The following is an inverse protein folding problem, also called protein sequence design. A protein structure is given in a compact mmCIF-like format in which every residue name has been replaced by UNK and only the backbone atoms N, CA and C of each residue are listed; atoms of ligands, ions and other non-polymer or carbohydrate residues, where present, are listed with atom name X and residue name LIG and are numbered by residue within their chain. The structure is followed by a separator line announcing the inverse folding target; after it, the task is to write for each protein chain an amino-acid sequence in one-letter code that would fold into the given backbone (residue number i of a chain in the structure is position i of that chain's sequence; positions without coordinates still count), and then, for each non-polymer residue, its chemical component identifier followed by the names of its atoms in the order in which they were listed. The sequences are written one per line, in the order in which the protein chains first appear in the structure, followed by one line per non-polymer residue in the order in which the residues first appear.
data_IF_655904598974
#
_entry.id   IF_655904598974
#
_cell.length_a   1.000
_cell.length_b   1.000
_cell.length_c   1.000
_cell.angle_alpha   90.00
_cell.angle_beta   90.00
_cell.angle_gamma   90.00
#
_symmetry.space_group_name_H-M   'P 1'
#
loop_
_entity.id
_entity.type
_entity.pdbx_description
1 polymer ?
#
# COMPACT_ATOMS: atom_id res chain seq x y z
N UNK A 1 -19.55 -12.55 -1.97
CA UNK A 1 -19.96 -11.36 -2.19
C UNK A 1 -19.43 -10.38 -2.74
N UNK A 2 -20.08 -9.10 -3.22
CA UNK A 2 -19.50 -8.07 -4.07
C UNK A 2 -18.53 -7.40 -3.30
N UNK A 3 -17.67 -7.30 -4.10
CA UNK A 3 -16.50 -6.68 -3.76
C UNK A 3 -16.12 -5.44 -2.43
N UNK A 4 -17.07 -4.25 -2.66
CA UNK A 4 -17.48 -3.21 -1.82
C UNK A 4 -18.30 -3.74 -0.52
N UNK A 5 -18.45 -5.03 -0.60
CA UNK A 5 -19.14 -6.26 0.93
C UNK A 5 -17.50 -6.53 1.28
N UNK A 6 -16.87 -6.84 0.22
CA UNK A 6 -15.47 -7.38 1.22
C UNK A 6 -14.52 -6.54 1.76
N UNK A 7 -14.59 -4.93 1.04
CA UNK A 7 -13.73 -4.61 1.25
C UNK A 7 -14.28 -3.51 2.56
N UNK A 8 -15.83 -3.41 3.45
CA UNK A 8 -15.96 -3.16 4.18
C UNK A 8 -15.76 -4.29 5.11
N UNK A 9 -15.83 -5.57 4.88
CA UNK A 9 -15.53 -6.71 5.70
C UNK A 9 -14.02 -7.32 6.09
N UNK A 10 -13.36 -6.46 5.31
CA UNK A 10 -11.79 -6.65 5.59
C UNK A 10 -11.45 -5.24 6.34
N UNK A 11 -11.66 -4.23 6.21
CA UNK A 11 -11.40 -3.10 7.29
C UNK A 11 -12.33 -2.21 7.96
N UNK A 12 -13.39 -2.84 7.62
CA UNK A 12 -14.85 -2.11 8.56
C UNK A 12 -14.36 -2.55 10.16
N UNK A 13 -13.79 -3.93 10.27
CA UNK A 13 -13.95 -4.54 11.85
C UNK A 13 -13.02 -3.38 12.73
N UNK A 14 -13.42 -3.69 13.85
CA UNK A 14 -12.65 -3.20 14.99
C UNK A 14 -11.28 -3.65 14.95
N UNK A 15 -10.37 -3.13 15.98
CA UNK A 15 -8.92 -3.75 16.42
C UNK A 15 -9.23 -4.90 17.09
N UNK A 16 -8.33 -6.04 17.69
CA UNK A 16 -8.81 -7.20 17.85
C UNK A 16 -9.89 -8.21 17.46
N UNK A 17 -10.69 -7.77 16.35
CA UNK A 17 -11.68 -8.66 16.00
C UNK A 17 -11.13 -9.75 15.03
N UNK A 18 -11.48 -10.83 15.12
CA UNK A 18 -10.87 -12.02 14.18
C UNK A 18 -11.33 -11.90 12.68
N UNK A 19 -10.14 -12.08 12.20
CA UNK A 19 -10.88 -11.86 10.09
C UNK A 19 -10.12 -13.62 9.71
N UNK A 20 -11.18 -13.99 8.97
CA UNK A 20 -11.02 -15.21 7.91
C UNK A 20 -11.45 -14.61 6.50
N UNK A 21 -9.90 -14.78 5.61
CA UNK A 21 -9.76 -14.24 4.06
C UNK A 21 -10.01 -15.61 3.29
N UNK A 22 -10.46 -16.14 1.93
CA UNK A 22 -9.83 -16.98 1.70
C UNK A 22 -9.60 -16.98 0.05
N UNK A 23 -8.90 -17.35 -0.75
CA UNK A 23 -8.16 -17.42 -1.87
C UNK A 23 -7.83 -15.87 -2.51
N UNK A 24 -7.42 -15.27 -1.80
CA UNK A 24 -7.06 -13.84 -1.44
C UNK A 24 -5.39 -14.19 -2.67
N UNK A 25 -4.95 -12.95 -3.78
CA UNK A 25 -4.03 -13.29 -4.09
C UNK A 25 -3.03 -11.96 -3.58
N UNK A 26 -1.69 -12.52 -3.67
CA UNK A 26 -0.20 -11.66 -2.87
C UNK A 26 -0.10 -10.94 -3.82
N UNK A 27 0.03 -9.48 -3.65
CA UNK A 27 0.37 -8.59 -4.42
C UNK A 27 2.02 -8.46 -4.93
N UNK A 28 2.15 -7.98 -3.22
CA UNK A 28 3.42 -8.05 -3.14
C UNK A 28 3.94 -8.28 -1.89
N UNK A 29 5.33 -9.27 -1.55
CA UNK A 29 5.76 -9.44 -0.33
C UNK A 29 6.63 -8.93 -0.05
N UNK A 30 7.06 -8.63 1.50
CA UNK A 30 8.04 -8.05 1.94
C UNK A 30 8.76 -8.74 3.23
N UNK A 31 9.84 -8.56 3.97
CA UNK A 31 10.23 -9.38 4.88
C UNK A 31 9.24 -9.99 5.75
N UNK A 32 9.05 -9.06 6.80
CA UNK A 32 8.00 -9.36 7.61
C UNK A 32 6.51 -9.24 7.19
N UNK A 33 6.04 -8.97 6.34
CA UNK A 33 4.57 -8.69 5.93
C UNK A 33 4.27 -8.89 4.29
N UNK A 34 3.12 -8.89 3.66
CA UNK A 34 2.97 -9.27 2.40
C UNK A 34 1.68 -8.52 2.57
N UNK A 35 1.23 -8.05 1.03
CA UNK A 35 -0.57 -7.68 0.60
C UNK A 35 -0.95 -8.50 -0.05
N UNK A 36 -2.45 -8.68 0.30
CA UNK A 36 -3.05 -9.41 -0.30
C UNK A 36 -4.26 -8.51 -1.37
N UNK A 37 -4.84 -8.88 -2.25
CA UNK A 37 -5.35 -8.14 -3.33
C UNK A 37 -6.43 -8.84 -3.56
N UNK A 38 -7.98 -8.42 -3.76
CA UNK A 38 -8.93 -8.63 -4.55
C UNK A 38 -8.43 -9.27 -6.25
N UNK A 39 -9.21 -9.96 -6.65
CA UNK A 39 -8.63 -10.19 -8.53
C UNK A 39 -9.52 -8.77 -9.02
N UNK A 40 -10.24 -8.10 -8.34
CA UNK A 40 -10.88 -6.97 -9.22
C UNK A 40 -10.81 -5.81 -8.84
N UNK A 41 -9.38 -5.87 -8.05
CA UNK A 41 -8.30 -4.54 -7.50
C UNK A 41 -9.46 -3.24 -6.96
N UNK A 42 -10.14 -3.85 -6.29
CA UNK A 42 -10.96 -2.74 -5.41
C UNK A 42 -10.74 -2.20 -4.12
N UNK A 43 -9.88 -3.64 -4.08
CA UNK A 43 -9.35 -3.56 -2.40
C UNK A 43 -8.28 -4.33 -2.04
N UNK A 44 -7.31 -3.90 -1.05
CA UNK A 44 -6.10 -4.68 -0.53
C UNK A 44 -5.63 -4.22 0.88
N UNK A 45 -5.38 -5.41 1.19
CA UNK A 45 -5.09 -5.46 3.15
C UNK A 45 -3.70 -5.83 3.26
N UNK A 46 -3.10 -5.12 4.19
CA UNK A 46 -1.34 -5.44 4.76
C UNK A 46 -1.82 -6.89 5.36
N UNK A 47 -1.07 -7.75 5.56
CA UNK A 47 -1.04 -9.46 6.45
C UNK A 47 0.56 -9.41 6.83
N UNK A 48 0.29 -8.84 8.41
CA UNK A 48 1.97 -9.07 8.83
C UNK A 48 1.94 -10.51 9.53
N UNK A 49 3.32 -11.29 8.88
CA UNK A 49 3.42 -11.77 9.16
C UNK A 49 4.89 -12.57 9.54
N UNK A 50 5.81 -12.43 9.98
CA UNK A 50 7.17 -12.17 10.69
C UNK A 50 7.46 -13.94 10.14
N UNK A 51 8.80 -13.51 9.30
CA UNK A 51 9.47 -15.02 8.90
C UNK A 51 8.45 -15.91 7.84
N UNK A 52 7.59 -15.29 6.76
CA UNK A 52 7.12 -15.80 6.40
C UNK A 52 8.07 -16.09 4.90
N UNK A 53 7.37 -17.19 4.23
CA UNK A 53 8.23 -17.04 2.53
C UNK A 53 7.31 -17.15 1.54
N UNK A 54 5.98 -16.67 1.93
CA UNK A 54 5.34 -16.38 0.73
C UNK A 54 5.75 -15.73 -0.45
N UNK A 55 4.91 -15.43 -1.47
CA UNK A 55 5.60 -14.47 -3.35
C UNK A 55 4.86 -14.13 -3.52
N UNK A 56 4.52 -12.92 -4.48
CA UNK A 56 3.42 -12.35 -4.81
C UNK A 56 3.32 -13.30 -6.30
N UNK A 57 2.05 -13.45 -6.17
CA UNK A 57 1.38 -14.27 -7.14
C UNK A 57 1.02 -15.76 -7.10
N UNK A 58 1.34 -15.79 -5.41
CA UNK A 58 0.34 -17.21 -4.67
C UNK A 58 -0.82 -16.38 -4.61
N UNK A 59 -1.94 -17.61 -4.18
CA UNK A 59 -2.95 -17.48 -3.44
C UNK A 59 -3.01 -18.20 -1.85
N UNK A 60 -3.50 -16.94 -1.08
CA UNK A 60 -3.74 -17.74 0.32
C UNK A 60 -4.48 -17.65 0.91
N UNK A 61 -5.55 -18.66 1.87
CA UNK A 61 -6.28 -18.08 3.14
C UNK A 61 -5.55 -17.55 4.15
N UNK A 62 -5.94 -16.90 4.71
CA UNK A 62 -5.40 -15.89 6.07
C UNK A 62 -6.70 -16.24 6.80
N UNK A 63 -6.23 -16.17 8.58
CA UNK A 63 -6.94 -16.20 9.41
C UNK A 63 -5.83 -14.81 10.50
N UNK A 64 -6.51 -14.28 11.33
CA UNK A 64 -6.01 -13.75 12.22
C UNK A 64 -6.82 -12.39 12.64
N UNK A 65 -6.40 -11.42 12.69
CA UNK A 65 -6.96 -9.84 13.79
C UNK A 65 -7.10 -9.08 13.02
N UNK A 66 -8.14 -8.21 13.10
CA UNK A 66 -7.73 -6.58 12.45
C UNK A 66 -6.85 -5.97 13.48
N UNK A 67 -6.36 -5.31 12.74
CA UNK A 67 -5.32 -4.36 13.52
C UNK A 67 -5.41 -2.91 13.29
N UNK A 68 -4.60 -2.07 14.24
CA UNK A 68 -4.45 -0.69 13.01
C UNK A 68 -2.57 -0.32 13.75
N UNK A 69 -2.01 -0.21 12.43
CA UNK A 69 -0.38 0.23 12.58
C UNK A 69 -0.37 1.36 12.83
N UNK A 70 1.07 1.44 13.88
CA UNK A 70 1.59 2.58 14.28
C UNK A 70 1.39 3.96 13.19
N UNK A 71 1.88 3.67 11.86
CA UNK A 71 1.49 4.22 10.49
C UNK A 71 -0.15 4.62 9.83
N UNK A 72 -0.82 4.21 10.66
CA UNK A 72 -2.10 4.33 10.70
C UNK A 72 -2.60 3.51 9.48
N UNK A 73 -1.70 2.23 9.09
CA UNK A 73 -2.98 1.28 8.21
C UNK A 73 -2.96 0.12 8.54
N UNK A 74 -4.71 -0.27 8.18
CA UNK A 74 -5.24 -1.06 8.58
C UNK A 74 -4.41 -2.57 7.90
N UNK A 75 -4.42 -3.44 8.91
CA UNK A 75 -3.80 -4.85 8.64
C UNK A 75 -4.21 -6.12 9.31
N UNK A 76 -3.96 -7.26 9.05
CA UNK A 76 -4.39 -8.46 9.77
C UNK A 76 -3.27 -8.93 10.30
N UNK A 77 -2.89 -9.17 11.62
CA UNK A 77 -2.01 -9.94 12.12
C UNK A 77 -2.54 -11.16 12.24
N UNK A 78 -1.97 -11.77 11.37
CA UNK A 78 -2.14 -13.19 10.89
C UNK A 78 -1.55 -14.14 11.82
N UNK A 79 -2.13 -14.86 12.49
CA UNK A 79 -2.31 -16.29 13.39
C UNK A 79 -2.35 -17.79 11.95
N UNK A 80 -2.73 -18.07 11.03
CA UNK A 80 -2.42 -18.85 10.34
C UNK A 80 -2.56 -18.21 8.72
N UNK A 81 -1.94 -18.83 7.77
CA UNK A 81 -1.69 -18.20 6.94
C UNK A 81 -1.20 -19.77 5.92
N UNK A 82 -2.00 -20.08 4.93
CA UNK A 82 -2.51 -21.46 4.10
C UNK A 82 -2.45 -21.01 2.37
N UNK A 83 -1.07 -21.71 1.61
CA UNK A 83 -1.31 -21.17 0.22
C UNK A 83 -2.66 -22.12 -0.25
N UNK A 84 -3.53 -21.43 -0.59
CA UNK A 84 -4.83 -22.03 -1.75
C UNK A 84 -4.75 -22.47 -3.15
N UNK A 85 -3.22 -21.70 -3.76
CA UNK A 85 -3.00 -21.81 -4.68
C UNK A 85 -2.39 -20.70 -5.20
N UNK A 86 -2.42 -19.87 -7.08
CA UNK A 86 -1.91 -19.18 -7.78
C UNK A 86 -2.79 -18.31 -8.55
N UNK A 87 -2.04 -17.05 -8.67
CA UNK A 87 -2.94 -15.61 -9.13
C UNK A 87 -2.14 -14.89 -10.01
N UNK A 88 -2.70 -13.92 -10.28
CA UNK A 88 -1.92 -12.51 -10.30
C UNK A 88 -2.65 -11.17 -10.83
N UNK A 89 -2.30 -10.61 -9.81
CA UNK A 89 -2.88 -8.84 -9.97
C UNK A 89 -2.16 -7.78 -10.39
N UNK A 90 -2.65 -7.31 -11.67
CA UNK A 90 -1.65 -6.29 -12.36
C UNK A 90 -2.28 -4.96 -12.21
N UNK A 91 -0.63 -4.36 -11.71
CA UNK A 91 -0.71 -2.74 -11.04
C UNK A 91 -1.56 -2.00 -11.69
N UNK A 92 -2.47 -1.09 -10.83
CA UNK A 92 -3.35 0.20 -11.45
C UNK A 92 -2.61 1.22 -11.63
N UNK A 93 -2.46 2.18 -12.94
CA UNK A 93 -1.75 3.57 -13.47
C UNK A 93 -2.17 4.40 -12.25
N UNK A 94 -1.59 5.11 -11.50
CA UNK A 94 -2.18 6.82 -10.91
C UNK A 94 -1.17 7.22 -11.29
N UNK A 95 -1.91 8.60 -10.93
CA UNK A 95 -0.70 10.10 -10.62
C UNK A 95 -0.49 10.49 -9.14
N UNK A 96 0.24 10.77 -9.18
CA UNK A 96 0.51 10.95 -7.34
C UNK A 96 -0.61 11.32 -6.44
N UNK A 97 -0.98 12.48 -7.19
CA UNK A 97 -2.25 13.11 -6.21
C UNK A 97 -3.16 12.21 -5.65
N UNK A 98 -3.52 10.94 -6.54
CA UNK A 98 -4.37 9.70 -6.24
C UNK A 98 -3.89 8.79 -5.08
N UNK A 99 -2.67 9.13 -4.68
CA UNK A 99 -2.38 7.92 -4.01
C UNK A 99 -2.66 8.17 -2.40
N UNK A 100 -2.85 7.48 -2.00
CA UNK A 100 -3.66 7.07 -0.23
C UNK A 100 -5.66 7.40 -0.66
N UNK A 101 -5.92 8.06 -1.08
CA UNK A 101 -7.23 8.66 -1.25
C UNK A 101 -7.80 8.99 0.18
N UNK A 102 -9.08 9.04 -0.02
CA UNK A 102 -10.05 10.06 1.30
C UNK A 102 -10.05 8.85 2.18
N UNK A 103 -11.31 8.94 3.12
CA UNK A 103 -11.38 7.84 4.38
C UNK A 103 -11.87 6.81 3.35
N UNK A 104 -11.79 6.02 3.67
CA UNK A 104 -12.96 4.37 3.45
C UNK A 104 -13.45 3.73 4.58
N UNK A 105 -15.10 4.41 4.78
CA UNK A 105 -15.81 3.84 6.18
C UNK A 105 -15.36 4.31 7.44
N UNK A 106 -13.87 5.35 7.32
CA UNK A 106 -13.17 5.53 8.35
C UNK A 106 -13.78 6.47 9.66
N UNK A 107 -14.49 5.90 10.77
CA UNK A 107 -15.51 6.56 11.73
C UNK A 107 -14.87 6.86 13.25
N UNK A 108 -13.15 6.88 13.48
CA UNK A 108 -12.26 6.86 14.43
C UNK A 108 -12.01 5.39 14.98
N UNK A 109 -12.46 4.35 14.95
CA UNK A 109 -12.75 2.88 15.50
C UNK A 109 -12.19 1.72 14.02
N UNK A 110 -13.44 1.75 13.33
CA UNK A 110 -13.25 1.22 12.16
C UNK A 110 -12.70 1.61 10.89
N UNK A 111 -12.82 1.16 9.90
CA UNK A 111 -12.38 1.88 8.50
C UNK A 111 -10.84 1.95 8.49
N UNK A 112 -10.41 2.53 7.26
CA UNK A 112 -9.11 3.03 6.93
C UNK A 112 -8.99 4.45 6.50
N UNK A 113 -8.25 5.21 7.84
CA UNK A 113 -8.11 6.79 7.50
C UNK A 113 -7.11 6.86 6.18
N UNK A 114 -8.05 7.69 5.35
CA UNK A 114 -7.41 8.35 4.43
C UNK A 114 -6.16 8.98 4.41
N UNK A 115 -5.36 9.68 3.49
CA UNK A 115 -4.46 10.55 3.51
C UNK A 115 -4.76 12.13 3.78
N UNK A 116 -4.04 12.89 4.27
CA UNK A 116 -4.18 14.47 4.84
C UNK A 116 -4.34 15.01 3.12
N UNK A 117 -5.48 15.73 3.26
CA UNK A 117 -6.34 16.33 1.50
C UNK A 117 -6.15 15.06 0.43
N UNK A 118 -5.84 13.64 1.03
CA UNK A 118 -6.38 12.85 -0.33
C UNK A 118 -7.66 13.08 -1.12
N UNK A 119 -7.15 12.75 -2.42
CA UNK A 119 -8.63 12.58 -3.67
C UNK A 119 -8.58 11.67 -4.32
N UNK A 120 -9.52 11.37 -4.36
CA UNK A 120 -10.60 9.96 -5.07
C UNK A 120 -10.62 8.80 -3.60
N UNK A 121 -10.80 7.52 -4.28
CA UNK A 121 -11.01 6.44 -3.33
C UNK A 121 -9.93 5.86 -2.68
N UNK A 122 -10.06 5.68 -1.52
CA UNK A 122 -8.88 5.07 -0.62
C UNK A 122 -7.99 3.77 -1.34
N UNK A 123 -7.30 3.83 -1.73
CA UNK A 123 -6.26 2.56 -2.26
C UNK A 123 -5.43 1.68 -1.39
N UNK A 124 -4.95 2.70 0.01
CA UNK A 124 -4.08 1.73 0.96
C UNK A 124 -4.46 0.07 0.90
N UNK A 125 -3.36 -0.28 0.49
CA UNK A 125 -3.12 -1.88 0.09
C UNK A 125 -3.27 -2.16 -1.21
N UNK A 126 -3.82 -1.22 -1.99
CA UNK A 126 -3.35 -1.98 -3.59
C UNK A 126 -2.06 -1.98 -4.26
N UNK A 127 -1.85 -3.14 -5.39
CA UNK A 127 -0.72 -2.80 -5.63
C UNK A 127 -1.13 -1.17 -7.10
N UNK A 128 0.10 -1.03 -7.45
CA UNK A 128 -0.23 0.33 -8.17
C UNK A 128 1.05 0.38 -8.86
N UNK A 129 0.91 1.61 -9.89
CA UNK A 129 2.35 1.60 -10.72
C UNK A 129 2.32 3.43 -10.99
N UNK A 130 3.11 4.25 -11.05
CA UNK A 130 3.15 5.63 -11.14
C UNK A 130 4.40 6.14 -11.88
N UNK A 131 4.61 6.91 -11.92
CA UNK A 131 5.80 7.77 -12.38
C UNK A 131 5.69 9.23 -12.20
N UNK A 132 7.28 9.93 -12.04
CA UNK A 132 7.37 11.19 -11.55
C UNK A 132 9.08 11.49 -11.80
N UNK A 133 9.69 12.83 -11.47
CA UNK A 133 10.51 13.57 -11.54
C UNK A 133 11.44 13.09 -9.75
N UNK A 134 12.59 12.82 -10.32
CA UNK A 134 13.22 12.38 -8.81
C UNK A 134 13.38 13.55 -8.22
N UNK A 135 12.82 14.41 -6.71
CA UNK A 135 13.13 15.30 -6.44
C UNK A 135 14.22 15.40 -5.17
N UNK A 136 14.03 13.93 -4.40
CA UNK A 136 15.11 13.56 -3.21
C UNK A 136 15.20 12.44 -4.03
N UNK A 137 16.98 12.00 -2.98
CA UNK A 137 17.31 10.73 -2.57
C UNK A 137 17.67 10.68 -1.51
N UNK A 138 17.49 9.33 0.05
CA UNK A 138 17.83 9.14 0.61
C UNK A 138 18.41 7.53 0.77
N UNK A 139 18.66 7.18 1.79
CA UNK A 139 19.24 6.47 1.84
C UNK A 139 18.50 4.22 1.00
N UNK A 140 17.13 4.88 2.20
CA UNK A 140 16.33 3.96 1.55
C UNK A 140 14.80 4.48 0.92
N UNK A 141 14.84 5.36 1.07
CA UNK A 141 14.04 5.97 0.36
C UNK A 141 13.83 7.25 -0.32
N UNK A 142 13.27 7.74 -1.48
CA UNK A 142 13.30 8.84 -2.31
C UNK A 142 11.61 9.22 -2.58
N UNK A 143 11.87 10.54 -3.61
CA UNK A 143 10.46 11.12 -3.44
C UNK A 143 10.72 11.42 -5.16
N UNK A 144 9.12 11.28 -5.52
CA UNK A 144 8.89 11.53 -7.04
C UNK A 144 8.20 12.43 -7.15
N UNK A 145 7.86 13.12 -8.09
CA UNK A 145 6.86 14.16 -8.19
C UNK A 145 6.28 14.37 -9.77
N UNK A 146 4.99 14.08 -10.28
CA UNK A 146 4.92 14.36 -11.76
C UNK A 146 3.89 15.38 -11.85
N UNK A 147 3.96 16.11 -11.59
CA UNK A 147 3.56 18.03 -11.03
C UNK A 147 2.30 17.85 -10.43
N UNK A 148 2.17 17.00 -9.66
CA UNK A 148 1.04 16.89 -8.73
C UNK A 148 1.38 18.24 -7.30
N UNK A 149 2.73 18.23 -7.28
CA UNK A 149 3.13 18.75 -6.02
C UNK A 149 2.90 18.19 -4.45
N UNK A 150 2.43 17.13 -4.50
CA UNK A 150 1.93 16.16 -3.38
C UNK A 150 2.94 16.53 -2.05
N UNK A 151 2.27 17.14 -1.06
CA UNK A 151 3.48 17.41 0.25
C UNK A 151 3.06 16.57 1.22
N UNK A 152 3.72 16.32 1.61
CA UNK A 152 3.66 15.82 3.09
C UNK A 152 3.87 16.80 4.46
N UNK A 153 4.36 15.77 5.52
CA UNK A 153 5.38 17.30 6.64
C UNK A 153 6.47 17.12 6.47
N UNK A 154 7.14 16.78 5.34
CA UNK A 154 8.78 17.05 5.45
C UNK A 154 9.31 18.52 4.40
N UNK A 155 10.04 18.33 4.29
CA UNK A 155 10.73 19.63 3.14
C UNK A 155 10.66 18.96 1.42
N UNK A 156 10.55 17.78 1.40
CA UNK A 156 10.42 17.10 -0.09
C UNK A 156 9.15 17.04 -0.81
N UNK A 157 8.95 17.85 -1.82
CA UNK A 157 8.14 17.57 -2.91
C UNK A 157 7.58 16.53 -3.83
N UNK A 158 6.73 15.87 -3.75
CA UNK A 158 6.61 14.92 -4.10
C UNK A 158 5.91 13.54 -3.30
N UNK A 159 5.68 12.40 -3.53
CA UNK A 159 5.18 11.11 -2.86
C UNK A 159 6.56 11.03 -2.71
N UNK A 160 6.77 10.20 -1.00
CA UNK A 160 7.92 9.24 -0.66
C UNK A 160 7.37 8.47 -0.64
N UNK A 161 8.85 7.25 -1.73
CA UNK A 161 8.64 6.01 -1.98
C UNK A 161 9.75 5.30 -1.14
N UNK A 162 9.66 4.47 -0.20
CA UNK A 162 10.57 3.39 0.54
C UNK A 162 10.92 2.48 -0.83
N UNK A 163 12.33 2.39 -0.66
CA UNK A 163 13.07 1.49 -1.83
C UNK A 163 14.51 2.10 -2.34
N UNK A 164 15.11 2.04 -3.01
CA UNK A 164 16.10 2.23 -3.66
C UNK A 164 16.04 2.57 -5.47
N UNK A 165 17.20 3.73 -5.47
CA UNK A 165 16.85 4.07 -7.29
C UNK A 165 17.86 3.64 -8.08
N UNK A 166 18.03 2.82 -9.15
CA UNK A 166 18.84 2.36 -9.93
C UNK A 166 19.83 3.09 -10.45
N UNK A 167 20.51 4.13 -9.84
CA UNK A 167 20.92 5.27 -10.39
C UNK A 167 21.94 6.49 -9.51
N UNK A 168 23.52 6.04 -10.16
CA UNK A 168 24.25 7.14 -8.89
C UNK A 168 23.71 8.78 -9.21
N UNK A 169 23.44 9.75 -9.76
CA UNK A 169 22.74 10.62 -10.40
C UNK A 169 21.18 10.35 -10.76
N UNK A 170 20.45 10.21 -9.70
CA UNK A 170 19.01 10.17 -9.81
C UNK A 170 18.39 11.74 -9.73
N UNK A 171 19.10 12.84 -9.33
CA UNK A 171 18.08 13.90 -8.79
C UNK A 171 17.36 14.38 -10.19
N UNK A 172 16.46 14.80 -10.27
CA UNK A 172 16.26 15.30 -11.94
C UNK A 172 15.76 14.16 -13.13
N UNK A 173 15.73 13.14 -12.50
CA UNK A 173 15.42 11.77 -13.38
C UNK A 173 14.09 11.63 -13.63
N UNK A 174 13.22 10.80 -15.07
CA UNK A 174 12.09 10.60 -14.15
C UNK A 174 12.06 8.65 -13.96
N UNK A 175 11.38 8.36 -13.34
CA UNK A 175 11.45 7.36 -12.66
C UNK A 175 9.97 6.45 -13.00
N UNK A 176 9.97 5.16 -13.53
CA UNK A 176 8.41 4.54 -12.90
C UNK A 176 8.78 4.01 -11.86
N UNK A 177 7.50 3.53 -10.72
CA UNK A 177 7.42 2.82 -9.46
C UNK A 177 6.27 1.79 -9.22
N UNK A 178 6.73 0.86 -9.49
CA UNK A 178 5.08 -0.36 -9.36
C UNK A 178 5.61 -0.58 -7.78
N UNK A 179 4.55 -0.88 -7.05
CA UNK A 179 4.58 -0.85 -5.40
C UNK A 179 3.20 -0.59 -4.96
N UNK A 180 3.30 -1.00 -3.73
CA UNK A 180 2.23 -0.88 -2.69
C UNK A 180 1.78 0.67 -1.50
N UNK A 181 0.73 1.10 -2.40
CA UNK A 181 0.24 2.49 -1.93
C UNK A 181 -0.01 2.16 -0.08
N UNK A 182 0.81 2.77 0.45
CA UNK A 182 0.85 2.34 2.22
C UNK A 182 0.92 3.98 2.42
N UNK A 183 0.61 4.22 3.51
CA UNK A 183 0.83 5.45 4.28
C UNK A 183 1.85 5.14 5.41
N UNK A 184 1.97 6.46 6.19
CA UNK A 184 2.70 7.39 7.15
C UNK A 184 2.18 8.03 7.93
N UNK A 185 2.22 8.29 9.37
CA UNK A 185 1.76 8.90 10.63
C UNK A 185 2.86 10.08 10.66
N UNK A 186 2.73 11.36 10.37
CA UNK A 186 3.02 12.61 11.55
C UNK A 186 1.95 13.43 12.04
N UNK A 187 1.98 13.62 13.35
CA UNK A 187 1.25 13.75 14.07
C UNK A 187 -0.13 13.11 13.94
N UNK A 188 -0.89 13.52 14.24
CA UNK A 188 -2.92 12.81 14.19
C UNK A 188 -2.94 12.42 12.03
N UNK A 189 -1.82 13.28 11.02
CA UNK A 189 -2.01 13.23 9.39
C UNK A 189 -1.67 11.89 9.36
N UNK A 190 -2.01 11.24 8.40
CA UNK A 190 -1.36 10.27 7.48
C UNK A 190 -0.82 11.03 6.23
N UNK A 191 0.31 10.27 5.48
CA UNK A 191 0.64 11.00 4.31
C UNK A 191 0.89 9.72 3.54
N UNK A 192 1.15 10.06 2.10
CA UNK A 192 0.94 8.65 0.86
C UNK A 192 2.69 8.43 0.89
N UNK A 193 2.57 6.95 0.76
CA UNK A 193 3.70 6.58 0.77
C UNK A 193 3.93 5.54 -0.29
N UNK A 194 4.93 4.76 -0.88
CA UNK A 194 4.79 3.81 -1.80
C UNK A 194 6.02 2.71 -1.41
N UNK A 195 5.52 1.46 -1.34
CA UNK A 195 6.60 0.73 -0.78
C UNK A 195 6.93 0.01 -2.30
N UNK A 196 7.99 -0.03 -2.68
CA UNK A 196 8.15 0.13 -4.05
C UNK A 196 8.69 -1.40 -4.30
N UNK A 197 7.87 -2.14 -5.09
CA UNK A 197 8.20 -3.65 -5.94
C UNK A 197 9.43 -3.45 -6.61
N UNK A 198 9.70 -2.36 -7.72
CA UNK A 198 10.11 -2.29 -8.75
C UNK A 198 10.42 -0.66 -8.55
N UNK A 199 11.68 -0.59 -9.31
CA UNK A 199 11.96 1.00 -9.66
C UNK A 199 12.92 1.24 -11.32
N UNK A 200 11.84 1.39 -12.03
CA UNK A 200 12.50 1.92 -13.30
C UNK A 200 12.82 3.08 -14.05
N UNK A 201 14.14 3.25 -14.24
CA UNK A 201 14.59 4.97 -14.96
C UNK A 201 13.67 4.85 -16.17
N UNK A 202 13.36 6.03 -16.65
CA UNK A 202 12.50 6.03 -17.95
C UNK A 202 13.51 7.36 -18.78
N UNK A 203 13.85 6.53 -19.78
CA UNK A 203 14.91 7.37 -20.44
C UNK A 203 13.86 8.70 -21.32
#
# INVERSE_FOLDING_TARGET
MPASRMALYAKGRQDDEPISLSGMVISAAFTDDFYVESSDRCWGIRVDKPGHSFAAGMKVDVEGLVETGTNGERYILATTVSQSGTGSVLPVYLTNKFLGGEDLYYDGITGQKGVKNGYGPNNIGLLVSTCGRLTYVGDNYFYIDDGSKVKDNSTHVGVKVIGTVPCVSPIGKYVRVTGIVSCFKAGEELYPLLRSTEVTLIE
#
